data_IF_479084456625
#
_entry.id   IF_479084456625
#
_cell.length_a   1.000
_cell.length_b   1.000
_cell.length_c   1.000
_cell.angle_alpha   90.00
_cell.angle_beta   90.00
_cell.angle_gamma   90.00
#
_symmetry.space_group_name_H-M   'P 1'
#
loop_
_entity.id
_entity.type
_entity.pdbx_description
1 polymer ?
#
# COMPACT_ATOMS: atom_id res chain seq x y z
N UNK A 1 -7.10 13.42 -7.88
CA UNK A 1 -6.05 13.72 -7.42
C UNK A 1 -5.15 12.62 -7.66
N UNK A 2 -4.04 13.70 -8.78
CA UNK A 2 -2.81 12.24 -8.94
C UNK A 2 -1.99 12.02 -7.92
N UNK A 3 -1.88 11.05 -7.26
CA UNK A 3 -1.16 10.75 -6.30
C UNK A 3 0.51 10.33 -6.89
N UNK A 4 1.38 10.33 -6.25
CA UNK A 4 2.63 9.94 -6.48
C UNK A 4 2.92 9.10 -5.25
N UNK A 5 3.94 8.22 -5.39
CA UNK A 5 4.70 7.52 -4.12
C UNK A 5 4.83 8.21 -3.06
N UNK A 6 4.88 7.58 -1.97
CA UNK A 6 4.98 8.72 -0.77
C UNK A 6 6.45 9.47 -0.49
N UNK A 7 6.26 10.35 -0.16
CA UNK A 7 7.52 11.38 0.45
C UNK A 7 7.73 10.90 1.86
N UNK A 8 8.97 10.94 2.07
CA UNK A 8 9.96 10.88 2.94
C UNK A 8 10.52 12.24 3.36
N UNK A 9 11.49 12.00 4.22
CA UNK A 9 12.14 13.15 5.23
C UNK A 9 13.35 13.76 3.52
N UNK A 10 13.18 14.90 3.81
CA UNK A 10 13.47 15.84 2.97
C UNK A 10 13.14 15.96 1.60
N UNK A 11 12.10 15.46 0.94
CA UNK A 11 10.96 15.42 0.18
C UNK A 11 11.87 14.22 -1.03
N UNK A 12 12.73 12.50 -0.56
CA UNK A 12 13.20 12.15 -0.73
C UNK A 12 11.55 10.91 -1.83
N UNK A 13 11.77 10.79 -2.44
CA UNK A 13 10.61 9.74 -2.73
C UNK A 13 10.72 8.55 -2.65
N UNK A 14 9.44 7.63 -2.13
CA UNK A 14 9.70 6.38 -2.26
C UNK A 14 9.69 5.70 -3.59
N UNK A 15 10.48 4.31 -3.65
CA UNK A 15 10.19 3.22 -5.47
C UNK A 15 8.64 3.13 -5.18
N UNK A 16 8.22 3.16 -4.61
CA UNK A 16 6.80 2.20 -4.40
C UNK A 16 5.42 3.07 -3.77
N UNK A 17 4.46 2.98 -4.34
CA UNK A 17 3.61 3.05 -3.51
C UNK A 17 2.89 2.22 -2.23
N UNK A 18 2.43 3.35 -1.41
CA UNK A 18 1.80 3.13 -0.01
C UNK A 18 1.19 2.07 0.01
N UNK A 19 1.33 0.74 0.42
CA UNK A 19 0.04 -0.27 0.53
C UNK A 19 -0.95 0.34 1.78
N UNK A 20 -1.96 -0.29 1.28
CA UNK A 20 -3.23 0.08 2.65
C UNK A 20 -2.61 -0.62 4.07
N UNK A 21 -2.84 -0.32 4.84
CA UNK A 21 -2.92 -0.84 6.52
C UNK A 21 -4.11 -2.38 7.37
N UNK A 22 -5.16 -1.39 6.65
CA UNK A 22 -6.11 -1.65 6.41
C UNK A 22 -6.55 -3.78 5.93
N UNK A 23 -6.80 -4.21 6.81
CA UNK A 23 -6.75 -5.94 6.82
C UNK A 23 -5.38 -6.77 6.62
N UNK A 24 -4.32 -6.18 7.06
CA UNK A 24 -2.95 -6.50 6.71
C UNK A 24 -2.70 -7.24 7.61
N UNK A 25 -3.34 -7.73 8.69
CA UNK A 25 -3.24 -8.91 9.75
C UNK A 25 -3.19 -10.16 9.03
N UNK A 26 -4.23 -10.30 7.73
CA UNK A 26 -4.61 -11.07 6.54
C UNK A 26 -3.52 -11.67 5.72
N UNK A 27 -2.50 -10.79 5.41
CA UNK A 27 -1.27 -11.18 4.70
C UNK A 27 -0.55 -11.32 5.00
N UNK A 28 -0.32 -13.21 4.12
CA UNK A 28 0.88 -14.22 4.49
C UNK A 28 2.16 -13.41 4.25
N UNK A 29 2.57 -12.22 3.14
CA UNK A 29 3.28 -11.54 2.74
C UNK A 29 3.45 -10.40 3.09
N UNK A 30 4.25 -9.33 3.53
CA UNK A 30 4.40 -7.84 3.68
C UNK A 30 4.88 -7.08 2.49
N UNK A 31 4.81 -5.73 1.99
CA UNK A 31 5.73 -5.30 1.22
C UNK A 31 5.10 -6.03 -0.05
N UNK A 32 5.31 -5.58 -0.98
CA UNK A 32 5.12 -5.55 -2.46
C UNK A 32 5.69 -6.34 -3.08
N UNK A 33 6.91 -6.75 -2.83
CA UNK A 33 8.32 -7.75 -2.99
C UNK A 33 7.89 -8.95 -2.49
N UNK A 34 7.42 -9.34 -1.27
CA UNK A 34 7.24 -9.97 0.15
C UNK A 34 8.23 -10.45 0.96
N UNK A 35 9.36 -9.16 1.06
CA UNK A 35 10.33 -9.30 1.61
C UNK A 35 10.54 -9.93 3.56
N UNK A 36 9.23 -9.78 3.86
CA UNK A 36 8.76 -9.77 5.10
C UNK A 36 7.51 -10.59 5.12
N UNK A 37 6.96 -11.18 6.61
CA UNK A 37 5.88 -12.00 6.96
C UNK A 37 5.20 -11.65 8.31
N UNK A 38 5.97 -11.00 9.03
CA UNK A 38 5.27 -10.61 10.35
C UNK A 38 5.71 -9.07 10.47
N UNK A 39 4.48 -8.45 11.07
CA UNK A 39 4.23 -7.23 11.11
C UNK A 39 5.35 -6.47 12.48
N UNK A 40 5.31 -7.11 13.34
CA UNK A 40 7.06 -7.18 14.30
C UNK A 40 8.11 -6.60 13.61
N UNK A 41 8.06 -7.44 12.73
CA UNK A 41 9.64 -7.15 12.11
C UNK A 41 9.32 -5.78 10.90
N UNK A 42 8.17 -5.83 9.95
CA UNK A 42 8.03 -5.28 9.44
C UNK A 42 8.84 -3.81 9.72
N UNK A 43 8.22 -3.15 10.84
CA UNK A 43 7.73 -1.84 11.49
C UNK A 43 9.51 -1.58 11.58
N UNK A 44 10.42 -2.12 11.71
CA UNK A 44 11.61 -1.01 11.61
C UNK A 44 12.64 -0.90 9.97
N UNK A 45 11.92 -1.67 8.79
CA UNK A 45 12.02 -1.27 7.77
C UNK A 45 11.75 0.02 7.51
N UNK A 46 10.50 0.83 7.43
CA UNK A 46 10.29 1.72 7.53
C UNK A 46 10.67 3.42 8.32
N UNK A 47 11.37 2.56 9.39
CA UNK A 47 11.31 3.71 10.31
C UNK A 47 13.00 3.96 10.32
N UNK A 48 13.91 2.65 10.08
CA UNK A 48 15.16 3.14 9.65
C UNK A 48 15.60 3.16 8.16
N UNK A 49 14.83 3.10 7.03
CA UNK A 49 14.56 3.85 5.74
C UNK A 49 15.16 5.29 5.08
N UNK A 50 16.19 5.51 4.86
CA UNK A 50 16.53 6.93 4.67
C UNK A 50 15.61 7.74 3.49
N UNK A 51 14.79 6.95 2.63
CA UNK A 51 13.90 7.29 1.98
C UNK A 51 12.47 7.65 2.65
N UNK A 52 12.45 7.15 3.78
CA UNK A 52 11.25 6.98 4.65
C UNK A 52 11.60 8.01 5.79
N UNK A 53 11.16 7.44 7.10
CA UNK A 53 11.69 7.68 8.27
C UNK A 53 12.92 8.08 8.97
N UNK A 54 13.69 7.58 8.58
CA UNK A 54 15.39 8.01 8.16
C UNK A 54 15.55 8.16 9.73
N UNK A 55 15.04 7.26 10.29
CA UNK A 55 16.03 7.41 12.16
C UNK A 55 17.06 6.41 11.65
N UNK A 56 18.42 7.19 13.14
CA UNK A 56 19.40 6.29 12.26
C UNK A 56 19.78 5.46 12.86
N UNK A 57 19.16 4.58 14.46
CA UNK A 57 19.12 3.08 14.30
C UNK A 57 18.14 2.87 15.38
N UNK A 58 17.99 1.32 16.49
CA UNK A 58 16.93 0.96 16.81
C UNK A 58 17.64 1.88 18.26
N UNK A 59 18.38 1.65 18.54
CA UNK A 59 18.73 2.07 19.70
C UNK A 59 18.29 4.18 19.99
N UNK A 60 18.63 4.84 18.76
CA UNK A 60 18.39 6.24 18.34
C UNK A 60 16.93 6.13 18.80
N UNK A 61 15.96 5.43 18.51
CA UNK A 61 14.43 4.91 18.59
C UNK A 61 14.01 4.97 19.80
N UNK A 62 14.30 4.14 20.42
CA UNK A 62 14.59 3.36 21.80
C UNK A 62 14.80 4.58 22.65
N UNK A 63 15.88 5.71 22.49
CA UNK A 63 16.13 6.98 23.77
C UNK A 63 14.97 7.95 23.33
N UNK A 64 14.52 8.06 21.92
CA UNK A 64 13.83 9.22 21.41
C UNK A 64 12.60 8.71 22.44
N UNK A 65 12.11 7.43 22.69
CA UNK A 65 11.09 7.46 23.03
C UNK A 65 10.93 7.35 24.03
N UNK A 66 12.13 7.00 25.28
CA UNK A 66 12.02 7.48 26.50
C UNK A 66 12.04 9.14 26.70
N UNK A 67 12.15 9.45 25.54
CA UNK A 67 12.63 11.56 25.91
C UNK A 67 11.15 11.97 26.28
N UNK A 68 10.54 11.45 25.63
CA UNK A 68 8.72 12.06 25.32
C UNK A 68 7.95 11.85 26.57
N UNK A 69 7.39 12.57 27.17
CA UNK A 69 6.91 12.74 28.66
C UNK A 69 5.53 12.17 28.68
N UNK A 70 5.42 10.87 29.38
CA UNK A 70 4.67 9.89 30.00
C UNK A 70 4.52 8.83 29.15
N UNK A 71 5.56 8.50 28.10
CA UNK A 71 5.73 7.32 27.28
C UNK A 71 6.09 6.27 28.25
N UNK A 72 7.21 6.54 28.94
CA UNK A 72 7.89 5.26 30.00
C UNK A 72 6.96 4.62 30.68
N UNK A 73 5.84 5.50 31.18
CA UNK A 73 4.53 4.99 32.31
C UNK A 73 4.07 4.41 31.15
N UNK A 74 3.73 4.44 30.14
CA UNK A 74 2.37 4.13 29.23
C UNK A 74 2.51 2.40 29.04
N UNK A 75 4.37 2.22 28.43
CA UNK A 75 4.78 1.56 28.40
C UNK A 75 4.54 0.47 29.80
N UNK A 76 5.18 1.17 30.70
CA UNK A 76 5.45 -0.07 31.71
C UNK A 76 3.75 -0.79 31.88
N UNK A 77 2.90 0.03 31.60
CA UNK A 77 1.79 -0.14 32.20
C UNK A 77 0.99 -0.96 31.15
N UNK A 78 1.55 -1.32 29.57
CA UNK A 78 1.19 -1.87 28.56
C UNK A 78 1.82 -2.87 28.80
N UNK A 79 3.14 -2.95 29.43
CA UNK A 79 3.97 -4.15 29.22
C UNK A 79 4.83 -4.43 30.78
N UNK A 80 4.29 -4.87 31.88
CA UNK A 80 5.19 -4.70 32.68
C UNK A 80 5.97 -5.43 32.90
N UNK A 81 7.14 -5.03 33.35
CA UNK A 81 8.56 -5.59 33.89
C UNK A 81 9.49 -5.51 32.05
N UNK A 82 8.59 -4.70 31.28
CA UNK A 82 9.68 -5.02 29.70
C UNK A 82 9.89 -3.26 29.19
N UNK A 83 8.71 -2.35 29.68
CA UNK A 83 9.00 -1.32 29.51
C UNK A 83 9.39 -0.85 28.06
N UNK A 84 9.59 0.14 27.56
CA UNK A 84 10.10 0.82 26.05
C UNK A 84 11.93 -0.10 25.56
N UNK A 85 10.86 -0.82 24.85
CA UNK A 85 12.19 -2.19 24.28
C UNK A 85 12.09 -2.83 22.67
N UNK A 86 12.87 -3.11 22.27
CA UNK A 86 12.56 -3.49 20.81
C UNK A 86 11.46 -4.60 20.25
N UNK A 87 11.11 -5.56 21.34
CA UNK A 87 10.10 -6.24 21.74
C UNK A 87 8.79 -5.22 21.72
N UNK A 88 8.76 -4.62 22.66
CA UNK A 88 7.58 -3.94 22.64
C UNK A 88 7.28 -3.09 22.07
N UNK A 89 8.07 -2.39 21.66
CA UNK A 89 7.81 -1.20 20.43
C UNK A 89 7.19 -1.90 19.32
N UNK A 90 7.53 -3.36 18.77
CA UNK A 90 7.13 -3.84 17.40
C UNK A 90 5.76 -4.92 17.79
N UNK A 91 5.66 -5.12 19.04
CA UNK A 91 4.58 -5.75 19.44
C UNK A 91 3.36 -4.56 19.76
N UNK A 92 3.41 -3.32 20.18
CA UNK A 92 2.81 -2.29 20.39
C UNK A 92 1.74 -1.94 18.68
N UNK A 93 2.87 -1.75 17.60
CA UNK A 93 2.49 -1.34 16.80
C UNK A 93 1.80 -2.28 15.77
N UNK A 94 2.78 -3.50 15.98
CA UNK A 94 2.12 -4.50 15.31
C UNK A 94 0.03 -5.09 16.13
N UNK A 95 -0.10 -4.76 17.16
CA UNK A 95 -0.94 -5.25 17.87
C UNK A 95 -1.84 -3.75 17.29
N UNK A 96 -1.83 -2.92 16.78
CA UNK A 96 -2.47 -1.48 16.49
C UNK A 96 -3.14 -1.81 14.81
N UNK A 97 -1.81 -2.46 14.57
CA UNK A 97 -2.38 -2.45 13.14
C UNK A 97 -3.01 -3.77 12.61
N UNK A 98 -3.28 -4.87 13.85
CA UNK A 98 -4.19 -5.99 14.10
C UNK A 98 -5.90 -5.52 14.09
N UNK A 99 -5.71 -4.32 14.60
CA UNK A 99 -7.22 -3.63 14.72
C UNK A 99 -7.88 -3.10 13.54
N UNK A 100 -6.41 -2.75 12.82
CA UNK A 100 -7.45 -2.39 11.73
C UNK A 100 -7.97 -2.70 10.67
N UNK A 101 -9.13 -3.90 11.12
CA UNK A 101 -9.98 -4.75 10.40
C UNK A 101 -11.31 -3.76 9.68
N UNK A 102 -11.41 -3.87 8.60
CA UNK A 102 -12.37 -2.95 7.76
C UNK A 102 -13.38 -4.57 7.32
N UNK A 103 -14.63 -4.78 7.49
CA UNK A 103 -15.51 -5.89 7.04
C UNK A 103 -17.02 -4.97 7.44
N UNK A 104 -17.58 -5.99 6.93
CA UNK A 104 -19.21 -5.88 6.50
C UNK A 104 -19.18 -4.85 5.22
N UNK A 105 -18.42 -5.08 4.03
CA UNK A 105 -18.66 -4.26 3.33
C UNK A 105 -20.28 -4.85 2.74
N UNK A 106 -20.87 -3.88 1.56
CA UNK A 106 -22.32 -4.18 0.63
C UNK A 106 -21.72 -5.54 -0.13
N UNK A 107 -21.35 -6.03 -0.49
CA UNK A 107 -20.42 -7.11 -1.28
C UNK A 107 -20.43 -8.12 -0.08
N UNK A 108 -20.36 -8.24 1.35
CA UNK A 108 -20.58 -9.12 2.42
C UNK A 108 -21.60 -9.31 2.70
N UNK A 109 -22.98 -8.34 2.72
CA UNK A 109 -23.92 -7.75 3.14
C UNK A 109 -24.98 -8.95 2.12
N UNK A 110 -24.40 -8.74 0.83
CA UNK A 110 -25.14 -9.28 -0.32
C UNK A 110 -24.43 -11.35 -0.63
N UNK A 111 -23.02 -11.22 -0.47
CA UNK A 111 -22.60 -12.56 -1.00
C UNK A 111 -22.76 -13.74 0.15
N UNK A 112 -22.01 -12.98 1.21
CA UNK A 112 -22.09 -14.20 2.44
C UNK A 112 -23.22 -13.67 3.13
N UNK A 113 -23.72 -12.65 3.58
CA UNK A 113 -25.23 -11.98 4.28
C UNK A 113 -26.48 -12.67 4.04
N UNK A 114 -26.43 -12.84 2.62
CA UNK A 114 -27.48 -13.32 1.37
C UNK A 114 -28.72 -12.01 1.10
N UNK A 115 -28.16 -10.68 1.90
CA UNK A 115 -29.20 -9.60 1.48
C UNK A 115 -28.58 -9.39 0.01
N UNK A 116 -30.38 -9.79 -0.85
CA UNK A 116 -30.37 -9.40 -2.56
C UNK A 116 -30.48 -8.13 -2.93
N UNK A 117 -30.65 -7.03 -1.48
CA UNK A 117 -30.98 -5.84 -1.92
C UNK A 117 -29.44 -4.93 -1.03
N UNK A 118 -28.93 -5.51 -1.26
CA UNK A 118 -27.63 -4.54 -0.79
C UNK A 118 -26.80 -4.20 -1.57
N UNK A 119 -26.47 -5.20 -2.42
CA UNK A 119 -26.28 -4.31 -4.24
C UNK A 119 -26.96 -4.18 -5.48
N UNK A 120 -26.51 -3.08 -6.07
CA UNK A 120 -27.17 -2.98 -7.50
C UNK A 120 -27.29 -4.27 -8.45
N UNK A 121 -28.19 -4.08 -9.06
CA UNK A 121 -27.72 -5.60 -10.03
C UNK A 121 -27.07 -5.49 -11.28
N UNK A 122 -26.34 -3.97 -11.67
CA UNK A 122 -25.34 -3.63 -12.27
C UNK A 122 -23.74 -3.94 -11.20
N UNK A 123 -23.99 -4.26 -10.14
CA UNK A 123 -22.61 -4.66 -9.39
C UNK A 123 -22.94 -6.21 -9.11
N UNK A 124 -23.94 -6.31 -9.18
CA UNK A 124 -23.65 -8.07 -9.31
C UNK A 124 -23.58 -8.51 -10.76
N UNK A 125 -23.89 -8.08 -11.83
CA UNK A 125 -22.97 -8.52 -13.40
C UNK A 125 -21.65 -7.86 -13.25
N UNK A 126 -21.48 -6.94 -12.24
CA UNK A 126 -19.78 -6.86 -12.51
C UNK A 126 -18.92 -7.93 -11.50
N UNK A 127 -20.19 -8.47 -10.87
CA UNK A 127 -19.07 -9.45 -10.03
C UNK A 127 -18.62 -10.73 -10.90
N UNK A 128 -20.14 -11.07 -11.48
CA UNK A 128 -19.75 -12.35 -13.00
C UNK A 128 -18.86 -12.18 -14.10
N UNK A 129 -18.77 -10.88 -14.15
CA UNK A 129 -17.68 -10.90 -14.93
C UNK A 129 -16.35 -10.56 -14.52
N UNK A 130 -15.96 -10.15 -13.05
CA UNK A 130 -15.12 -10.41 -12.37
C UNK A 130 -14.60 -12.06 -12.11
N UNK A 131 -15.69 -12.64 -11.73
CA UNK A 131 -15.51 -14.13 -11.70
C UNK A 131 -15.30 -15.06 -12.69
N UNK A 132 -15.92 -14.32 -14.03
CA UNK A 132 -16.03 -15.09 -15.50
C UNK A 132 -14.87 -14.85 -16.42
N UNK A 133 -15.95 -13.80 -17.19
CA UNK A 133 -14.80 -13.26 -18.61
C UNK A 133 -13.47 -12.40 -18.35
N UNK A 134 -13.72 -11.43 -17.00
CA UNK A 134 -12.04 -10.71 -16.62
C UNK A 134 -11.57 -11.58 -16.01
N UNK A 135 -12.13 -13.09 -15.33
CA UNK A 135 -10.54 -14.15 -14.28
C UNK A 135 -10.12 -13.20 -13.15
N UNK A 136 -10.67 -12.15 -12.59
CA UNK A 136 -10.27 -11.69 -11.71
C UNK A 136 -9.88 -12.38 -10.69
N UNK A 137 -11.03 -13.15 -10.28
CA UNK A 137 -10.97 -14.07 -9.06
C UNK A 137 -9.26 -15.28 -9.06
N UNK A 138 -9.03 -15.22 -9.94
CA UNK A 138 -7.95 -16.50 -10.54
C UNK A 138 -6.75 -15.74 -9.12
N UNK A 139 -6.42 -13.86 -8.95
CA UNK A 139 -5.39 -13.65 -8.48
C UNK A 139 -6.02 -13.09 -6.88
N UNK A 140 -7.47 -12.58 -7.39
CA UNK A 140 -7.90 -11.82 -6.05
C UNK A 140 -9.19 -12.84 -5.85
N UNK A 141 -8.70 -13.89 -5.08
CA UNK A 141 -9.81 -14.94 -4.56
C UNK A 141 -11.12 -14.38 -3.73
N UNK A 142 -12.44 -15.32 -3.79
CA UNK A 142 -12.98 -15.17 -3.00
C UNK A 142 -13.61 -16.54 -2.50
N UNK A 143 -13.08 -16.88 -1.04
CA UNK A 143 -13.42 -18.25 -0.49
C UNK A 143 -14.78 -18.15 0.16
N UNK A 144 -15.31 -19.57 0.49
CA UNK A 144 -15.82 -19.94 1.01
C UNK A 144 -16.97 -19.00 2.14
N UNK A 145 -15.80 -18.85 3.36
CA UNK A 145 -16.30 -18.10 4.24
C UNK A 145 -15.80 -16.76 4.58
N UNK A 146 -14.73 -16.52 3.77
CA UNK A 146 -14.27 -15.17 3.39
C UNK A 146 -13.95 -14.59 1.85
N UNK A 147 -13.74 -12.92 1.66
CA UNK A 147 -13.22 -12.50 0.36
C UNK A 147 -11.92 -11.43 1.12
N UNK A 148 -11.18 -12.11 1.00
CA UNK A 148 -9.64 -10.84 1.19
C UNK A 148 -9.55 -10.32 -0.52
N UNK A 149 -9.85 -10.77 -1.58
CA UNK A 149 -9.74 -10.60 -2.72
C UNK A 149 -7.84 -10.21 -2.95
N UNK A 150 -7.30 -11.92 -2.81
CA UNK A 150 -5.64 -11.63 -2.63
C UNK A 150 -5.80 -13.17 -2.42
N UNK A 151 -4.45 -14.10 -3.37
CA UNK A 151 -4.28 -15.18 -3.57
C UNK A 151 -2.94 -15.58 -2.70
N UNK A 152 -2.16 -14.44 -1.75
CA UNK A 152 -0.77 -14.53 -1.68
C UNK A 152 -0.19 -15.14 -2.11
N UNK A 153 0.21 -14.21 -3.63
CA UNK A 153 1.01 -15.42 -4.58
C UNK A 153 1.34 -13.62 -5.24
N UNK A 154 2.34 -13.83 -6.14
CA UNK A 154 3.43 -13.26 -6.71
C UNK A 154 3.07 -12.77 -8.27
N UNK A 155 2.58 -11.54 -9.68
CA UNK A 155 2.48 -12.06 -10.25
C UNK A 155 3.44 -10.93 -11.21
N UNK A 156 3.25 -11.09 -12.30
CA UNK A 156 4.18 -9.98 -13.28
C UNK A 156 2.96 -9.62 -14.03
N UNK A 157 2.54 -8.33 -13.84
CA UNK A 157 1.61 -7.72 -14.89
C UNK A 157 1.91 -6.81 -16.28
N UNK A 158 3.26 -6.56 -16.13
CA UNK A 158 4.51 -6.06 -17.09
C UNK A 158 4.46 -4.56 -16.70
N UNK A 159 4.04 -3.84 -15.74
CA UNK A 159 4.46 -2.52 -15.22
C UNK A 159 5.80 -2.33 -14.36
N UNK A 160 6.70 -3.37 -14.14
CA UNK A 160 7.98 -3.21 -13.28
C UNK A 160 8.55 -3.82 -14.40
N UNK A 161 8.39 -4.38 -15.49
CA UNK A 161 9.18 -4.67 -16.54
C UNK A 161 9.60 -3.22 -17.38
N UNK A 162 8.21 -2.54 -17.62
CA UNK A 162 8.40 -1.61 -18.60
C UNK A 162 9.42 -0.14 -17.63
N UNK A 163 8.83 -0.06 -16.74
CA UNK A 163 9.96 1.13 -15.78
C UNK A 163 11.19 0.27 -15.38
N UNK A 164 11.74 -0.98 -15.51
CA UNK A 164 12.83 -1.28 -15.64
C UNK A 164 13.91 -1.19 -16.98
N UNK A 165 12.63 -0.97 -17.71
CA UNK A 165 13.54 -1.12 -19.35
C UNK A 165 13.42 0.17 -19.85
N UNK A 166 12.92 1.37 -19.34
CA UNK A 166 12.86 2.93 -19.52
C UNK A 166 12.26 3.03 -20.46
N UNK A 167 11.10 2.51 -20.94
CA UNK A 167 9.96 2.33 -21.94
C UNK A 167 9.39 2.94 -21.41
N UNK A 168 9.16 4.24 -20.32
CA UNK A 168 8.09 4.76 -20.38
C UNK A 168 8.40 6.09 -21.03
N UNK A 169 7.59 6.84 -21.90
CA UNK A 169 8.03 7.64 -22.45
C UNK A 169 8.54 9.12 -22.25
N UNK A 170 9.81 8.95 -22.36
CA UNK A 170 10.87 9.99 -21.52
C UNK A 170 10.19 12.05 -22.12
N UNK A 171 9.74 11.60 -23.00
CA UNK A 171 9.15 12.93 -23.61
C UNK A 171 7.61 13.15 -23.08
N UNK A 172 7.75 13.69 -21.82
CA UNK A 172 6.37 13.90 -21.50
C UNK A 172 6.28 14.96 -20.24
N UNK A 173 5.28 15.61 -19.33
CA UNK A 173 5.00 15.74 -18.72
C UNK A 173 4.61 15.53 -17.40
N UNK A 174 5.13 15.10 -16.05
CA UNK A 174 4.59 14.05 -15.12
C UNK A 174 4.06 15.30 -14.13
N UNK A 175 2.53 15.42 -13.42
CA UNK A 175 2.10 15.70 -12.66
C UNK A 175 2.90 16.06 -11.32
N UNK A 176 3.14 16.88 -10.77
CA UNK A 176 4.21 16.42 -9.49
C UNK A 176 3.98 17.66 -7.96
N UNK A 177 3.05 17.01 -7.54
CA UNK A 177 2.70 17.88 -6.28
C UNK A 177 3.82 18.37 -5.17
N UNK A 178 3.85 19.54 -5.08
CA UNK A 178 4.45 20.49 -4.15
C UNK A 178 4.31 20.52 -2.81
N UNK A 179 3.11 21.04 -2.51
CA UNK A 179 2.39 20.55 -1.11
C UNK A 179 0.88 20.06 -0.87
N UNK A 180 0.64 19.68 0.28
CA UNK A 180 -0.87 19.56 0.08
C UNK A 180 -1.60 19.91 -0.66
N UNK A 181 -2.46 19.72 -1.38
CA UNK A 181 -3.67 19.94 -2.47
C UNK A 181 -2.81 20.87 -3.62
N UNK A 182 -1.49 21.08 -3.78
CA UNK A 182 -0.77 21.82 -4.46
C UNK A 182 0.20 21.25 -5.77
N UNK A 183 -0.33 21.19 -7.21
CA UNK A 183 0.39 20.41 -8.29
C UNK A 183 0.51 21.31 -9.42
N UNK A 184 1.72 20.82 -10.13
CA UNK A 184 2.31 21.21 -11.11
C UNK A 184 2.64 20.40 -12.43
N UNK A 185 2.37 20.75 -13.55
CA UNK A 185 3.03 19.64 -14.58
C UNK A 185 4.36 20.05 -14.41
N UNK A 186 5.58 18.97 -14.55
CA UNK A 186 6.46 18.83 -14.72
C UNK A 186 7.22 18.33 -15.43
N UNK A 187 7.85 18.77 -16.95
CA UNK A 187 8.91 17.99 -18.45
C UNK A 187 9.95 16.62 -16.99
N UNK A 188 9.28 15.14 -17.18
CA UNK A 188 9.83 14.60 -16.96
C UNK A 188 11.67 14.43 -16.85
N UNK A 189 12.58 15.21 -17.88
CA UNK A 189 13.86 15.59 -17.87
C UNK A 189 14.21 16.50 -16.16
N UNK A 190 13.51 17.04 -16.31
CA UNK A 190 13.90 18.46 -15.00
C UNK A 190 13.59 17.22 -13.78
N UNK A 191 12.50 16.39 -13.95
CA UNK A 191 12.44 15.51 -12.50
C UNK A 191 13.53 14.61 -12.25
N UNK A 192 14.10 13.95 -13.38
CA UNK A 192 14.74 13.10 -13.47
C UNK A 192 16.72 13.53 -13.15
N UNK A 193 16.59 15.28 -13.58
CA UNK A 193 17.55 15.91 -12.96
C UNK A 193 17.74 16.53 -11.56
N UNK A 194 17.06 16.11 -11.07
CA UNK A 194 16.78 16.82 -9.56
C UNK A 194 16.25 15.64 -8.63
N UNK A 195 15.87 14.22 -9.42
CA UNK A 195 15.43 13.17 -8.01
C UNK A 195 17.39 12.82 -7.77
N UNK A 196 17.45 13.15 -6.44
CA UNK A 196 18.36 12.43 -5.92
C UNK A 196 19.20 10.95 -5.61
N UNK A 197 18.04 10.17 -5.41
CA UNK A 197 17.52 8.50 -6.21
C UNK A 197 17.73 8.45 -7.37
N UNK A 198 18.86 7.94 -7.82
CA UNK A 198 18.91 6.96 -9.22
C UNK A 198 17.63 6.60 -9.49
N UNK A 199 17.07 6.31 -10.38
CA UNK A 199 16.04 5.38 -9.98
C UNK A 199 16.50 3.86 -10.65
N UNK A 200 16.16 3.38 -9.71
CA UNK A 200 16.75 1.62 -9.48
C UNK A 200 15.65 1.14 -10.06
N UNK A 201 15.92 0.52 -10.99
CA UNK A 201 15.02 -1.19 -11.18
C UNK A 201 14.33 -1.57 -10.43
N UNK A 202 12.84 -1.34 -10.25
CA UNK A 202 12.75 -2.43 -9.10
C UNK A 202 11.75 -3.84 -9.58
N UNK A 203 12.92 -4.81 -9.62
CA UNK A 203 13.01 -5.45 -9.97
C UNK A 203 11.70 -6.79 -9.15
N UNK A 204 11.25 -6.37 -8.32
CA UNK A 204 10.33 -6.87 -7.60
C UNK A 204 10.36 -8.05 -6.47
N UNK A 205 10.21 -9.07 -6.75
CA UNK A 205 10.54 -10.57 -5.52
C UNK A 205 12.01 -10.92 -5.97
N UNK A 206 12.12 -10.32 -7.29
CA UNK A 206 13.60 -10.88 -7.73
C UNK A 206 14.67 -10.28 -6.68
N UNK A 207 14.35 -8.86 -5.64
CA UNK A 207 15.39 -8.26 -5.22
C UNK A 207 15.70 -8.89 -3.09
N UNK A 208 14.48 -10.14 -3.31
CA UNK A 208 14.75 -11.03 -2.29
C UNK A 208 14.94 -12.63 -2.53
N UNK A 209 14.85 -12.73 -3.71
CA UNK A 209 15.34 -14.13 -4.10
C UNK A 209 16.37 -14.33 -4.80
N UNK A 210 16.74 -13.53 -5.21
CA UNK A 210 17.97 -13.57 -6.91
C UNK A 210 17.28 -14.55 -7.58
N UNK A 211 16.48 -15.12 -7.79
CA UNK A 211 16.16 -16.01 -9.00
C UNK A 211 15.54 -15.21 -9.92
N UNK A 212 16.37 -15.30 -11.41
CA UNK A 212 16.20 -14.52 -12.59
C UNK A 212 14.35 -14.58 -12.97
N UNK A 213 13.83 -15.68 -12.54
CA UNK A 213 12.76 -16.01 -12.95
C UNK A 213 11.52 -15.45 -12.00
N UNK A 214 11.90 -14.25 -11.21
CA UNK A 214 11.45 -13.99 -10.19
C UNK A 214 10.89 -12.19 -10.84
N UNK A 215 11.89 -11.98 -11.73
CA UNK A 215 11.88 -10.53 -12.17
C UNK A 215 10.26 -9.93 -12.52
N UNK A 216 9.86 -9.05 -12.09
CA UNK A 216 9.06 -7.96 -11.79
C UNK A 216 7.42 -8.73 -11.37
N UNK A 217 7.95 -9.48 -10.55
CA UNK A 217 6.70 -10.33 -9.94
C UNK A 217 5.98 -9.55 -8.58
N UNK A 218 5.89 -9.25 -8.22
CA UNK A 218 4.36 -8.04 -7.21
C UNK A 218 3.54 -8.99 -6.46
N UNK A 219 3.34 -8.79 -5.52
CA UNK A 219 2.21 -9.41 -4.55
C UNK A 219 1.19 -9.10 -5.14
N UNK A 220 0.20 -9.67 -5.31
CA UNK A 220 -1.34 -9.64 -5.62
C UNK A 220 -1.76 -8.51 -4.07
N UNK A 221 -2.32 -7.16 -4.38
CA UNK A 221 -2.70 -6.48 -3.50
C UNK A 221 -4.54 -7.27 -2.82
N UNK A 222 -4.74 -6.95 -1.68
CA UNK A 222 -6.19 -6.93 -1.40
C UNK A 222 -7.04 -6.00 -2.03
N UNK A 223 -7.98 -6.22 -2.57
CA UNK A 223 -9.07 -4.95 -2.80
C UNK A 223 -10.23 -4.44 -2.38
N UNK A 224 -10.14 -5.29 -1.12
CA UNK A 224 -10.76 -4.59 -0.14
C UNK A 224 -10.77 -2.78 0.18
N UNK A 225 -11.94 -1.90 -0.01
CA UNK A 225 -11.48 -0.56 0.31
C UNK A 225 -10.66 -0.04 -0.72
N UNK A 226 -10.17 -0.68 -1.83
CA UNK A 226 -9.71 -0.39 -3.26
C UNK A 226 -10.53 0.77 -3.70
N UNK A 227 -11.78 1.51 -3.21
CA UNK A 227 -11.51 3.01 -3.70
C UNK A 227 -11.76 4.06 -3.03
N UNK A 228 -10.55 3.42 -1.64
CA UNK A 228 -10.17 4.86 -1.01
C UNK A 228 -8.50 4.58 -0.76
N UNK A 229 -7.58 3.67 -1.81
CA UNK A 229 -6.80 3.71 -1.82
C UNK A 229 -5.98 3.98 -3.22
N UNK A 230 -6.20 4.97 -3.79
CA UNK A 230 -6.04 5.60 -5.09
C UNK A 230 -4.12 6.20 -4.48
N UNK A 231 -3.33 6.48 -5.41
CA UNK A 231 -3.35 5.73 -6.48
C UNK A 231 -2.68 4.17 -6.42
N UNK A 232 -3.00 3.30 -8.09
CA UNK A 232 -3.05 2.05 -8.10
C UNK A 232 -1.46 1.40 -8.39
N UNK A 233 -1.70 0.10 -8.01
CA UNK A 233 -0.32 -0.94 -9.11
C UNK A 233 0.74 -0.22 -7.80
N UNK A 234 1.85 -1.13 -7.85
CA UNK A 234 2.91 -1.13 -7.04
C UNK A 234 3.95 -0.04 -7.03
N UNK A 235 3.42 0.93 -7.96
CA UNK A 235 4.33 2.13 -8.13
C UNK A 235 3.64 3.35 -8.44
N UNK A 236 2.16 3.37 -8.22
CA UNK A 236 1.27 4.28 -7.84
C UNK A 236 0.93 5.09 -9.39
N UNK A 237 1.70 4.05 -10.70
CA UNK A 237 1.36 4.83 -12.25
C UNK A 237 0.51 4.84 -12.92
N UNK A 238 -1.36 4.18 -11.69
CA UNK A 238 -2.48 4.21 -12.33
C UNK A 238 -3.47 5.14 -11.57
N UNK A 239 -3.91 6.15 -11.57
CA UNK A 239 -4.61 6.95 -10.70
C UNK A 239 -6.54 6.67 -10.52
N UNK A 240 -6.68 5.91 -11.52
CA UNK A 240 -8.23 5.93 -11.39
C UNK A 240 -8.53 4.07 -11.67
N UNK A 241 -9.58 3.79 -11.15
CA UNK A 241 -10.39 2.23 -11.25
C UNK A 241 -10.38 2.13 -12.59
N UNK A 242 -10.70 2.55 -13.75
CA UNK A 242 -10.82 3.01 -15.20
C UNK A 242 -9.56 2.97 -15.91
N UNK A 243 -8.64 3.48 -15.22
CA UNK A 243 -7.15 3.23 -15.75
C UNK A 243 -6.43 2.00 -15.60
N UNK A 244 -7.07 1.38 -14.08
CA UNK A 244 -6.69 -0.24 -14.02
C UNK A 244 -7.32 -1.16 -14.68
N UNK A 245 -8.68 -1.54 -15.12
CA UNK A 245 -9.42 -1.89 -15.97
C UNK A 245 -9.13 -2.30 -17.33
N UNK A 246 -9.11 -0.71 -17.84
CA UNK A 246 -8.70 -0.69 -19.15
C UNK A 246 -6.85 -1.22 -19.31
N UNK A 247 -6.21 -1.28 -18.32
CA UNK A 247 -4.70 -1.64 -18.00
C UNK A 247 -5.32 -3.27 -18.72
N UNK A 248 -5.93 -3.80 -17.78
CA UNK A 248 -5.79 -5.45 -17.82
C UNK A 248 -7.04 -6.30 -18.52
N UNK A 249 -8.07 -4.80 -19.20
CA UNK A 249 -8.60 -5.31 -20.36
C UNK A 249 -7.62 -5.47 -21.88
N UNK A 250 -6.33 -4.64 -21.35
CA UNK A 250 -5.28 -4.84 -22.70
C UNK A 250 -4.56 -5.59 -22.24
N UNK A 251 -4.88 -7.20 -21.78
CA UNK A 251 -3.33 -7.67 -21.32
C UNK A 251 -2.65 -7.64 -20.49
N UNK A 252 -2.22 -6.09 -19.74
CA UNK A 252 -0.82 -5.30 -19.09
C UNK A 252 0.19 -5.89 -20.29
N UNK A 253 1.55 -5.40 -19.75
CA UNK A 253 2.73 -5.03 -20.78
C UNK A 253 2.83 -6.74 -20.88
N UNK A 254 3.11 -7.02 -22.41
CA UNK A 254 3.93 -8.14 -22.19
C UNK A 254 5.82 -8.41 -22.76
N UNK A 255 5.31 -9.48 -21.86
CA UNK A 255 7.25 -9.69 -21.70
C UNK A 255 7.18 -10.92 -21.61
N UNK A 256 8.68 -11.73 -21.32
CA UNK A 256 9.07 -12.85 -21.67
C UNK A 256 8.82 -13.25 -19.94
N UNK A 257 8.69 -12.90 -18.67
CA UNK A 257 7.76 -13.44 -17.98
C UNK A 257 6.51 -12.93 -17.31
N UNK A 258 6.05 -12.57 -18.51
CA UNK A 258 4.53 -12.23 -18.03
C UNK A 258 3.60 -13.25 -17.40
N UNK A 259 2.76 -13.12 -16.33
CA UNK A 259 1.97 -13.90 -15.66
C UNK A 259 1.23 -14.70 -16.63
N UNK A 260 1.08 -15.86 -17.17
CA UNK A 260 0.07 -16.46 -18.12
C UNK A 260 -1.71 -16.44 -17.83
N UNK A 261 -2.07 -15.93 -16.82
CA UNK A 261 -3.38 -15.72 -16.13
C UNK A 261 -3.93 -13.98 -17.05
N UNK A 262 -2.60 -13.35 -17.30
CA UNK A 262 -2.75 -11.64 -17.90
C UNK A 262 -2.86 -11.57 -19.53
N UNK A 263 -4.46 -11.59 -19.90
CA UNK A 263 -4.60 -11.63 -21.66
C UNK A 263 -5.50 -10.73 -22.02
N UNK A 264 -5.44 -10.35 -23.17
CA UNK A 264 -6.88 -9.36 -23.59
C UNK A 264 -8.24 -9.99 -22.84
N UNK A 265 -8.89 -9.20 -22.41
CA UNK A 265 -10.61 -9.38 -21.86
C UNK A 265 -11.57 -9.42 -22.84
N UNK A 266 -11.14 -7.83 -23.95
CA UNK A 266 -12.16 -7.19 -24.49
C UNK A 266 -13.50 -7.20 -23.94
N UNK A 267 -13.23 -6.52 -23.12
CA UNK A 267 -14.54 -5.98 -22.60
C UNK A 267 -15.12 -4.47 -23.13
N UNK A 268 -16.63 -4.86 -23.16
CA UNK A 268 -17.71 -3.84 -23.41
C UNK A 268 -17.20 -2.70 -22.47
N UNK A 269 -17.50 -1.01 -22.93
CA UNK A 269 -17.61 -0.36 -22.01
C UNK A 269 -18.86 -0.48 -20.91
N UNK A 270 -19.69 -1.49 -21.14
CA UNK A 270 -20.74 -1.56 -20.11
C UNK A 270 -20.31 -2.02 -18.73
N UNK A 271 -19.56 -3.72 -19.45
CA UNK A 271 -18.74 -4.70 -18.23
C UNK A 271 -17.85 -4.18 -17.57
N UNK A 272 -17.02 -2.73 -18.36
CA UNK A 272 -15.97 -1.93 -17.37
C UNK A 272 -16.70 -1.33 -16.38
N UNK A 273 -17.51 -0.92 -17.15
CA UNK A 273 -18.14 0.14 -15.75
C UNK A 273 -19.17 -0.56 -14.49
N UNK A 274 -19.46 -1.37 -14.91
CA UNK A 274 -20.37 -3.10 -14.40
C UNK A 274 -19.21 -3.24 -13.26
N UNK A 275 -17.95 -3.91 -13.56
CA UNK A 275 -17.08 -4.11 -12.79
C UNK A 275 -16.42 -3.12 -11.45
N UNK A 276 -16.68 -1.81 -12.12
CA UNK A 276 -16.06 -1.25 -10.94
C UNK A 276 -17.02 -0.48 -10.19
N UNK A 277 -18.05 -0.58 -10.65
CA UNK A 277 -19.89 -0.67 -9.91
C UNK A 277 -19.96 -1.69 -8.39
N UNK A 278 -18.97 -3.14 -9.13
CA UNK A 278 -18.71 -4.36 -8.38
C UNK A 278 -17.64 -3.98 -7.21
N UNK A 279 -16.30 -3.01 -7.51
CA UNK A 279 -15.12 -2.98 -7.27
C UNK A 279 -15.65 -1.58 -5.70
N UNK A 280 -16.52 -0.83 -5.93
CA UNK A 280 -17.04 0.35 -4.95
C UNK A 280 -18.37 -0.80 -4.25
N UNK A 281 -18.68 -2.00 -3.97
CA UNK A 281 -18.98 -2.40 -2.84
C UNK A 281 -18.19 -3.26 -2.08
N UNK A 282 -16.93 -3.04 -2.20
CA UNK A 282 -15.49 -3.77 -1.42
C UNK A 282 -15.15 -2.99 -0.14
N UNK A 283 -15.67 -1.95 -0.06
CA UNK A 283 -15.41 -0.81 1.65
C UNK A 283 -15.92 -1.10 2.68
N UNK A 284 -15.57 -1.44 3.67
CA UNK A 284 -16.00 -1.53 4.72
C UNK A 284 -17.46 -0.61 5.71
N UNK A 285 -18.41 -1.04 5.62
CA UNK A 285 -19.17 -0.09 6.40
C UNK A 285 -18.47 0.90 7.99
N UNK A 286 -17.83 -0.22 8.45
CA UNK A 286 -16.87 0.45 9.29
C UNK A 286 -15.50 1.39 9.53
N UNK A 287 -15.34 1.43 7.61
CA UNK A 287 -14.27 2.32 7.49
C UNK A 287 -13.89 3.57 8.45
N UNK A 288 -15.16 4.15 8.60
CA UNK A 288 -15.20 5.65 9.03
C UNK A 288 -15.15 5.84 10.42
N UNK A 289 -14.93 4.60 11.00
CA UNK A 289 -15.04 4.64 12.44
C UNK A 289 -13.74 4.19 12.89
N UNK A 290 -12.87 3.66 12.45
CA UNK A 290 -11.18 3.04 12.25
C UNK A 290 -11.01 4.40 11.71
N UNK A 291 -10.98 5.63 10.85
CA UNK A 291 -10.69 6.39 10.38
C UNK A 291 -10.61 7.57 12.16
N UNK A 292 -12.02 7.63 12.10
CA UNK A 292 -12.15 8.25 13.21
C UNK A 292 -11.67 8.33 14.88
N UNK A 293 -11.75 6.74 15.05
CA UNK A 293 -10.64 6.24 15.55
C UNK A 293 -8.99 7.11 15.77
N UNK A 294 -8.27 6.91 14.65
CA UNK A 294 -6.84 6.91 14.66
C UNK A 294 -6.85 8.53 14.23
N UNK A 295 -7.78 9.29 14.01
CA UNK A 295 -7.59 11.02 14.14
C UNK A 295 -8.04 11.34 15.73
N UNK A 296 -8.27 10.57 16.76
CA UNK A 296 -8.87 11.16 18.03
C UNK A 296 -7.83 10.59 18.93
N UNK A 297 -6.69 9.92 18.50
CA UNK A 297 -5.53 9.77 19.25
C UNK A 297 -4.55 10.97 19.07
N UNK A 298 -4.06 11.86 19.95
CA UNK A 298 -3.25 12.97 19.94
C UNK A 298 -2.06 12.33 19.53
N UNK A 299 -1.37 13.22 18.23
CA UNK A 299 -0.15 12.73 18.02
C UNK A 299 1.02 13.99 18.51
N UNK A 300 1.35 13.09 19.64
CA UNK A 300 2.62 13.51 20.58
C UNK A 300 2.71 14.44 20.36
N UNK A 301 3.73 15.36 21.37
CA UNK A 301 3.70 16.81 21.46
C UNK A 301 4.70 17.56 20.19
N UNK A 302 4.17 18.09 18.97
CA UNK A 302 4.99 18.53 18.24
C UNK A 302 5.32 19.78 18.40
N UNK A 303 5.50 20.23 19.81
CA UNK A 303 6.48 21.25 20.20
C UNK A 303 8.06 21.15 19.99
N UNK A 304 8.71 22.39 20.07
CA UNK A 304 10.02 22.63 20.14
C UNK A 304 10.73 21.25 21.44
N UNK A 305 10.30 20.73 22.00
CA UNK A 305 10.13 19.52 23.01
C UNK A 305 10.27 18.01 22.74
N UNK A 306 9.56 17.97 21.55
CA UNK A 306 9.92 16.78 20.92
C UNK A 306 11.86 16.17 20.38
N UNK A 307 12.36 15.78 20.84
CA UNK A 307 13.15 15.20 20.25
C UNK A 307 13.32 14.94 18.70
N UNK A 308 12.74 15.67 18.02
CA UNK A 308 13.12 15.55 16.46
C UNK A 308 14.56 15.73 15.55
N UNK A 309 14.55 15.82 14.68
CA UNK A 309 15.93 16.09 13.55
C UNK A 309 15.55 17.69 13.75
N UNK A 310 14.80 18.28 14.75
CA UNK A 310 15.11 19.88 14.41
C UNK A 310 15.79 20.14 15.90
N UNK A 311 15.16 19.35 17.10
CA UNK A 311 15.72 19.86 18.20
C UNK A 311 16.40 18.50 19.01
N UNK A 312 17.64 18.87 19.47
CA UNK A 312 18.83 17.43 19.71
C UNK A 312 18.92 17.53 21.11
N UNK A 313 17.96 18.22 21.89
CA UNK A 313 17.88 18.28 23.57
C UNK A 313 18.01 16.64 23.68
N UNK A 314 19.19 16.35 24.08
CA UNK A 314 19.00 15.02 25.13
C UNK A 314 19.49 13.87 24.39
N UNK A 315 19.36 14.38 23.33
CA UNK A 315 20.35 12.85 22.33
C UNK A 315 21.93 12.95 22.24
N UNK A 316 22.52 13.88 22.60
CA UNK A 316 23.69 14.22 23.59
C UNK A 316 24.44 14.34 21.80
N UNK A 317 23.89 15.49 21.27
CA UNK A 317 24.80 15.86 20.05
C UNK A 317 25.00 17.53 20.50
N UNK A 318 24.51 17.83 21.47
CA UNK A 318 24.93 19.38 22.53
C UNK A 318 26.12 18.75 23.31
#
# INVERSE_FOLDING_TARGET
MNYKPAVGIEGRSNLRNSPTLLNVVYNKFLFHDGREFSLQNQIWQPLLAHSEMAMPSIGFIIKKLKLIDGYIEIFEDAYPRKGISVETISDAIASYEMTLISGNSKFDQWFYGKDSNAISDDAKKGFEIFAGKGNCIACHAVNKDHALFIDNKFHNTGIGYVNSMGSENKNGKKRVQLSPGNYVDVDVEIISSVNQQKLENDLGLYRVTENPNHRWLFRTPTLRNITETAPYMHDGSLHTLEEVVDFYDNGGHQNELLSPLIKKLNLTKKEKRQLIDFMKTLTGENLNLIVLDAISTPVGDLSSKDPSWGNEKGMGYD
#
